data_IF_994659139504
#
_entry.id   IF_994659139504
#
_cell.length_a   1.000
_cell.length_b   1.000
_cell.length_c   1.000
_cell.angle_alpha   90.00
_cell.angle_beta   90.00
_cell.angle_gamma   90.00
#
_symmetry.space_group_name_H-M   'P 1'
#
loop_
_entity.id
_entity.type
_entity.pdbx_description
1 polymer ?
#
# COMPACT_ATOMS: atom_id res chain seq x y z
N UNK A 1 7.24 4.91 10.90
CA UNK A 1 7.50 4.42 9.65
C UNK A 1 6.81 4.30 8.39
N UNK A 2 6.38 5.22 7.40
CA UNK A 2 5.28 4.90 6.68
C UNK A 2 5.52 4.86 5.25
N UNK A 3 4.85 3.44 4.62
CA UNK A 3 5.81 3.26 3.63
C UNK A 3 3.91 3.11 2.47
N UNK A 4 4.24 4.01 1.93
CA UNK A 4 3.33 4.43 0.45
C UNK A 4 3.45 3.31 -0.88
N UNK A 5 2.36 2.78 -0.88
CA UNK A 5 2.41 2.19 -2.42
C UNK A 5 1.13 2.69 -2.88
N UNK A 6 1.88 2.68 -4.53
CA UNK A 6 1.00 3.15 -5.54
C UNK A 6 0.90 3.31 -6.89
N UNK A 7 0.21 3.23 -8.28
CA UNK A 7 0.41 2.89 -9.49
C UNK A 7 -0.15 3.86 -9.97
N UNK A 8 0.51 4.11 -11.13
CA UNK A 8 -0.32 4.91 -12.29
C UNK A 8 -1.42 4.07 -13.19
N UNK A 9 -1.67 2.97 -13.22
CA UNK A 9 -2.52 2.44 -13.52
C UNK A 9 -3.34 1.32 -12.63
N UNK A 10 -4.60 0.96 -12.61
CA UNK A 10 -5.53 -0.24 -12.19
C UNK A 10 -4.94 -1.26 -12.51
N UNK A 11 -4.98 -2.52 -11.68
CA UNK A 11 -4.94 -3.53 -11.63
C UNK A 11 -3.60 -3.82 -12.18
N UNK A 12 -2.30 -3.38 -11.60
CA UNK A 12 -1.13 -3.36 -11.09
C UNK A 12 -0.30 -4.61 -10.36
N UNK A 13 -1.69 -4.92 -9.12
CA UNK A 13 -1.37 -5.73 -8.14
C UNK A 13 -0.48 -4.48 -6.61
N UNK A 14 -0.84 -3.39 -6.87
CA UNK A 14 -0.23 -2.54 -6.07
C UNK A 14 -1.27 -3.12 -4.92
N UNK A 15 -2.63 -3.29 -4.11
CA UNK A 15 -2.74 -3.79 -3.12
C UNK A 15 -2.61 -4.99 -2.47
N UNK A 16 -2.36 -5.84 -3.36
CA UNK A 16 -1.84 -7.27 -2.65
C UNK A 16 -0.56 -7.11 -2.37
N UNK A 17 0.56 -6.09 -3.29
CA UNK A 17 1.84 -6.27 -2.47
C UNK A 17 1.63 -5.41 -1.26
N UNK A 18 1.25 -4.30 -1.02
CA UNK A 18 1.13 -3.91 -0.11
C UNK A 18 0.55 -4.42 1.32
N UNK A 19 -0.68 -5.54 0.87
CA UNK A 19 -1.05 -6.98 2.61
C UNK A 19 -0.16 -7.42 2.19
N UNK A 20 0.69 -7.74 1.27
CA UNK A 20 1.82 -8.84 1.76
C UNK A 20 2.89 -8.25 2.44
N UNK A 21 3.31 -6.70 2.15
CA UNK A 21 4.64 -5.87 2.86
C UNK A 21 3.85 -6.00 4.42
N UNK A 22 2.72 -5.34 4.72
CA UNK A 22 2.00 -5.50 5.98
C UNK A 22 2.28 -6.82 6.71
N UNK A 23 1.29 -7.54 5.93
CA UNK A 23 1.97 -9.00 6.69
C UNK A 23 3.15 -9.71 7.25
N UNK A 24 4.12 -9.23 6.04
CA UNK A 24 5.60 -9.62 6.56
C UNK A 24 6.20 -9.38 7.33
N UNK A 25 5.54 -7.48 8.12
CA UNK A 25 6.06 -6.84 8.42
C UNK A 25 5.54 -7.47 10.08
N UNK A 26 3.77 -7.32 9.89
CA UNK A 26 3.56 -8.03 11.35
C UNK A 26 3.99 -8.91 11.91
N UNK A 27 4.76 -10.18 11.17
CA UNK A 27 5.23 -11.31 11.60
C UNK A 27 6.37 -10.64 12.85
N UNK A 28 7.29 -9.40 12.47
CA UNK A 28 8.31 -8.88 12.99
C UNK A 28 8.18 -7.75 13.78
N UNK A 29 6.80 -7.70 14.13
CA UNK A 29 6.42 -6.35 15.21
C UNK A 29 4.55 -5.97 14.67
N UNK A 30 4.24 -4.67 15.41
CA UNK A 30 3.46 -4.23 15.11
C UNK A 30 2.74 -3.80 13.92
N UNK A 31 2.31 -3.66 12.82
CA UNK A 31 2.17 -3.00 11.80
C UNK A 31 0.35 -2.68 11.54
N UNK A 32 0.31 -1.39 11.33
CA UNK A 32 -0.73 -1.05 10.09
C UNK A 32 -1.08 -0.92 8.56
N UNK A 33 -2.29 -1.58 8.23
CA UNK A 33 -2.07 -1.40 6.88
C UNK A 33 -3.48 -0.51 6.73
N UNK A 34 -2.81 0.85 6.07
CA UNK A 34 -4.14 1.24 5.56
C UNK A 34 -4.47 1.98 4.14
N UNK A 35 -5.55 1.46 3.99
CA UNK A 35 -6.45 1.26 3.12
C UNK A 35 -7.03 2.26 2.10
N UNK A 36 -6.27 3.19 0.96
CA UNK A 36 -7.03 4.40 0.27
C UNK A 36 -7.34 3.76 -0.93
N UNK A 37 -7.47 2.08 -0.98
CA UNK A 37 -7.68 1.62 -2.58
C UNK A 37 -9.33 1.62 -2.45
N UNK A 38 -9.69 0.60 -1.48
CA UNK A 38 -11.25 -0.32 -0.83
C UNK A 38 -11.07 -1.08 -1.17
N UNK A 39 -10.01 -1.82 -2.04
CA UNK A 39 -10.11 -3.49 -1.75
C UNK A 39 -9.62 -4.01 -0.56
N UNK A 40 -8.74 -3.58 0.18
CA UNK A 40 -7.91 -4.57 1.52
C UNK A 40 -8.99 -5.33 1.89
N UNK A 41 -10.22 -4.99 2.67
CA UNK A 41 -10.77 -5.84 2.98
C UNK A 41 -11.18 -7.30 2.41
N UNK A 42 -11.64 -7.09 1.20
CA UNK A 42 -12.01 -8.36 0.30
C UNK A 42 -10.48 -9.43 0.37
N UNK A 43 -9.53 -8.54 0.20
CA UNK A 43 -8.16 -9.15 -0.41
C UNK A 43 -7.41 -9.68 0.98
N UNK A 44 -8.25 -9.52 2.17
CA UNK A 44 -7.34 -9.69 3.70
C UNK A 44 -8.87 -10.63 3.74
N UNK A 45 -9.68 -11.04 3.51
CA UNK A 45 -10.96 -11.88 3.37
C UNK A 45 -11.91 -11.61 4.21
N UNK A 46 -11.92 -10.61 4.95
CA UNK A 46 -12.90 -10.11 5.86
C UNK A 46 -14.63 -10.30 5.36
N UNK A 47 -15.61 -10.87 5.59
CA UNK A 47 -16.36 -11.05 5.36
C UNK A 47 -17.50 -10.25 5.24
N UNK A 48 -17.40 -9.03 5.74
CA UNK A 48 -18.07 -7.57 5.50
C UNK A 48 -17.00 -6.66 5.11
N UNK A 49 -17.20 -5.36 4.23
CA UNK A 49 -16.66 -4.38 4.19
C UNK A 49 -16.93 -3.22 5.00
N UNK A 50 -16.03 -2.78 6.00
CA UNK A 50 -16.40 -2.19 7.33
C UNK A 50 -16.59 -0.76 6.79
N UNK A 51 -18.03 -0.44 7.34
CA UNK A 51 -18.95 0.92 6.82
C UNK A 51 -18.37 2.39 7.04
N UNK A 52 -17.04 2.30 8.27
CA UNK A 52 -16.45 3.28 8.42
C UNK A 52 -15.01 3.24 8.43
N UNK A 53 -14.38 4.12 8.08
CA UNK A 53 -13.17 4.41 7.78
C UNK A 53 -11.99 5.26 7.28
N UNK A 54 -11.26 5.33 6.88
CA UNK A 54 -10.02 6.78 6.23
C UNK A 54 -11.60 7.64 5.57
N UNK A 55 -11.86 7.19 4.78
CA UNK A 55 -12.93 8.24 4.30
C UNK A 55 -13.87 9.34 5.56
N UNK A 56 -14.11 8.53 5.97
CA UNK A 56 -14.81 9.58 7.52
C UNK A 56 -13.96 10.15 8.49
N UNK A 57 -12.99 9.88 8.74
CA UNK A 57 -11.50 10.37 9.14
C UNK A 57 -11.22 11.72 7.79
N UNK A 58 -11.06 11.64 6.87
CA UNK A 58 -11.02 12.79 6.16
C UNK A 58 -12.16 13.75 5.41
N UNK A 59 -13.06 12.90 6.36
CA UNK A 59 -14.49 13.80 6.17
C UNK A 59 -14.65 14.84 7.33
N UNK A 60 -13.94 14.47 8.27
CA UNK A 60 -13.20 15.13 9.49
C UNK A 60 -12.87 16.38 9.45
N UNK A 61 -11.83 16.46 8.37
CA UNK A 61 -10.95 17.57 7.60
C UNK A 61 -9.55 17.17 8.38
N UNK A 62 -8.94 18.25 8.05
CA UNK A 62 -7.00 18.44 8.50
C UNK A 62 -7.09 18.33 10.34
N UNK A 63 -8.26 18.45 11.05
CA UNK A 63 -8.28 18.56 12.42
C UNK A 63 -8.67 16.87 13.25
N UNK A 64 -8.94 16.50 12.20
CA UNK A 64 -9.52 14.91 12.70
C UNK A 64 -8.39 14.35 13.71
N UNK A 65 -8.52 13.75 14.81
CA UNK A 65 -7.89 13.58 16.15
C UNK A 65 -7.03 11.87 15.68
N UNK A 66 -5.60 12.39 15.29
CA UNK A 66 -4.85 10.84 14.90
C UNK A 66 -5.37 9.27 15.50
N UNK A 67 -5.82 9.65 16.88
CA UNK A 67 -6.48 8.50 17.68
C UNK A 67 -7.51 8.02 17.14
N UNK A 68 -8.73 8.93 16.55
CA UNK A 68 -9.18 8.50 15.88
C UNK A 68 -9.21 7.24 14.58
N UNK A 69 -8.16 6.58 14.28
CA UNK A 69 -7.34 5.51 13.20
C UNK A 69 -7.22 4.18 14.42
N UNK A 70 -7.25 4.53 15.66
CA UNK A 70 -6.68 3.09 16.22
C UNK A 70 -8.21 2.60 16.39
N UNK A 71 -9.18 3.55 16.68
CA UNK A 71 -10.66 3.21 16.94
C UNK A 71 -11.38 2.53 15.59
N UNK A 72 -10.61 2.95 14.08
CA UNK A 72 -11.01 2.32 13.15
C UNK A 72 -10.67 1.06 12.31
N UNK A 73 -9.30 0.80 13.27
CA UNK A 73 -8.52 0.42 12.93
C UNK A 73 -9.40 -1.21 13.02
N UNK A 74 -9.33 -2.46 12.57
CA UNK A 74 -9.62 -3.54 12.73
C UNK A 74 -8.63 -5.26 12.57
N UNK A 75 -8.29 -5.56 13.81
CA UNK A 75 -7.23 -6.65 13.50
C UNK A 75 -7.48 -7.52 12.63
N UNK A 76 -6.80 -8.12 11.55
CA UNK A 76 -6.95 -8.77 10.76
C UNK A 76 -5.96 -10.17 10.84
N UNK A 77 -5.13 -10.40 11.41
CA UNK A 77 -4.28 -11.41 11.54
C UNK A 77 -3.27 -10.88 12.72
N UNK A 78 -2.98 -11.97 13.81
CA UNK A 78 -2.07 -11.02 14.97
C UNK A 78 -0.90 -10.20 14.40
N UNK A 79 -0.66 -9.10 15.02
CA UNK A 79 -0.54 -7.94 14.78
C UNK A 79 -0.49 -6.98 13.89
N UNK A 80 -1.47 -7.71 13.30
CA UNK A 80 -1.76 -6.90 11.76
C UNK A 80 -3.07 -5.75 12.17
N UNK A 81 -2.96 -4.55 11.46
CA UNK A 81 -4.38 -3.79 11.74
C UNK A 81 -4.79 -3.59 10.53
N UNK A 82 -5.83 -3.63 10.04
CA UNK A 82 -6.10 -2.87 8.77
C UNK A 82 -7.07 -1.53 9.25
N UNK A 83 -6.79 -0.03 8.70
CA UNK A 83 -7.73 0.83 8.88
C UNK A 83 -8.70 0.76 7.15
N UNK A 84 -9.47 0.43 7.22
CA UNK A 84 -10.38 0.50 5.63
C UNK A 84 -10.80 1.08 5.30
N UNK A 85 -10.83 1.71 4.26
CA UNK A 85 -11.23 2.88 3.50
C UNK A 85 -12.69 3.46 4.12
N UNK A 86 -13.67 2.38 4.57
CA UNK A 86 -14.99 2.58 4.84
C UNK A 86 -15.74 3.08 3.57
N UNK A 87 -17.48 3.46 3.61
CA UNK A 87 -17.65 3.71 2.65
C UNK A 87 -17.78 5.10 1.88
N UNK A 88 -17.02 4.74 0.64
CA UNK A 88 -17.27 5.76 -0.32
C UNK A 88 -18.35 6.88 -0.37
N UNK A 89 -18.81 7.81 -0.91
CA UNK A 89 -19.92 8.75 -0.75
C UNK A 89 -20.19 9.12 -2.10
N UNK A 90 -20.37 8.63 -3.36
CA UNK A 90 -20.07 8.98 -4.88
C UNK A 90 -20.05 10.68 -4.92
N UNK A 91 -20.39 11.17 -4.42
CA UNK A 91 -20.64 12.36 -4.75
C UNK A 91 -20.54 13.59 -3.84
N UNK A 92 -19.78 12.75 -2.95
CA UNK A 92 -18.71 13.54 -1.67
C UNK A 92 -17.39 14.61 -2.23
N UNK A 93 -17.31 15.92 -1.87
CA UNK A 93 -15.79 16.27 -2.13
C UNK A 93 -15.33 15.26 -2.60
N UNK A 94 -14.13 15.71 -3.04
CA UNK A 94 -12.84 14.95 -2.97
C UNK A 94 -12.13 15.75 -1.32
N UNK A 95 -11.40 14.81 -0.85
CA UNK A 95 -10.79 15.86 0.23
C UNK A 95 -9.36 16.50 -0.14
N UNK A 96 -9.40 17.40 0.65
CA UNK A 96 -7.74 18.26 0.05
C UNK A 96 -6.92 17.57 0.53
N UNK A 97 -5.72 17.96 -0.21
CA UNK A 97 -4.65 17.57 -0.05
C UNK A 97 -4.08 18.00 1.58
N UNK A 98 -4.51 18.93 2.13
CA UNK A 98 -3.84 19.50 3.48
C UNK A 98 -4.55 18.04 4.65
N UNK A 99 -5.56 17.51 4.27
CA UNK A 99 -6.64 16.37 4.64
C UNK A 99 -5.39 15.17 4.86
N UNK A 100 -4.88 14.76 3.62
CA UNK A 100 -4.03 14.19 3.23
C UNK A 100 -2.58 14.11 4.36
N UNK A 101 -2.10 15.42 3.84
CA UNK A 101 -1.16 15.66 4.88
C UNK A 101 -1.18 15.54 5.85
N UNK A 102 -2.15 15.47 7.15
CA UNK A 102 -2.58 15.20 7.94
C UNK A 102 -2.98 13.94 8.78
N UNK A 103 -3.27 13.08 7.74
CA UNK A 103 -3.79 11.65 7.66
C UNK A 103 -2.01 11.00 7.40
N UNK A 104 -1.29 11.50 6.62
CA UNK A 104 0.28 10.88 6.33
C UNK A 104 0.54 11.14 8.06
N UNK A 105 0.19 12.41 8.52
CA UNK A 105 0.95 12.76 9.97
C UNK A 105 0.34 11.71 10.64
N UNK A 106 -0.82 11.45 10.52
CA UNK A 106 -1.42 10.83 11.64
C UNK A 106 -1.42 9.06 11.80
N UNK A 107 -0.73 8.71 10.33
CA UNK A 107 -0.56 7.54 10.01
C UNK A 107 1.08 6.75 10.53
N UNK A 108 1.80 7.95 10.54
CA UNK A 108 3.17 7.72 10.90
C UNK A 108 2.84 7.52 12.76
N UNK A 109 3.34 6.76 12.87
CA UNK A 109 3.58 5.71 14.35
C UNK A 109 4.95 5.70 14.95
N UNK A 110 5.41 6.21 16.14
CA UNK A 110 6.80 5.73 16.66
C UNK A 110 6.71 4.27 16.76
N UNK A 111 5.44 3.28 17.42
CA UNK A 111 5.33 2.24 18.02
C UNK A 111 4.76 1.17 16.98
N UNK A 112 4.78 1.51 15.53
CA UNK A 112 4.23 0.64 14.65
C UNK A 112 5.23 1.12 13.32
N UNK A 113 5.02 0.07 12.41
CA UNK A 113 5.21 0.38 10.85
C UNK A 113 3.77 0.73 10.22
N UNK A 114 3.49 1.48 9.06
CA UNK A 114 2.28 1.92 8.75
C UNK A 114 2.68 1.77 7.24
N UNK A 115 1.99 0.57 6.54
CA UNK A 115 1.83 0.53 4.99
C UNK A 115 0.66 1.31 4.57
N UNK A 116 0.89 1.86 3.59
CA UNK A 116 -0.41 3.16 2.74
C UNK A 116 -0.61 1.76 1.54
N UNK A 117 -2.13 1.24 1.46
CA UNK A 117 -2.47 0.91 -0.06
C UNK A 117 -2.75 2.05 -0.28
N UNK A 118 -2.16 3.15 -1.98
CA UNK A 118 -2.66 4.27 -1.73
C UNK A 118 -3.43 3.81 -3.93
N UNK A 119 -3.49 3.02 -3.90
CA UNK A 119 -4.49 2.45 -5.22
C UNK A 119 -2.94 3.29 -6.62
N UNK A 120 -4.31 4.43 -6.87
CA UNK A 120 -4.02 4.84 -7.95
C UNK A 120 -3.27 6.25 -7.89
N UNK A 121 -4.20 6.75 -6.47
CA UNK A 121 -4.02 8.20 -6.20
C UNK A 121 -4.19 9.21 -7.38
N UNK A 122 -5.79 9.38 -7.45
CA UNK A 122 -6.15 9.93 -8.12
C UNK A 122 -6.64 11.51 -7.57
N UNK A 123 -7.29 11.20 -6.22
CA UNK A 123 -7.51 12.16 -5.04
C UNK A 123 -6.74 13.09 -4.53
N UNK A 124 -6.69 14.34 -4.32
CA UNK A 124 -5.32 15.01 -3.91
C UNK A 124 -4.99 14.40 -2.68
N UNK A 125 -6.04 14.13 -1.47
CA UNK A 125 -5.28 13.61 -0.29
C UNK A 125 -4.50 12.26 -0.40
N UNK A 126 -4.60 11.47 -1.12
CA UNK A 126 -4.24 10.29 -1.32
C UNK A 126 -3.03 10.73 -1.62
N UNK A 127 -2.62 11.35 -3.01
CA UNK A 127 -1.54 11.93 -3.35
C UNK A 127 -0.66 12.53 -2.39
N UNK A 128 -1.31 13.40 -1.73
CA UNK A 128 -0.28 14.12 -0.68
C UNK A 128 0.24 12.87 0.60
N UNK A 129 -1.25 11.61 0.79
CA UNK A 129 0.09 10.61 1.34
C UNK A 129 0.89 10.04 1.06
N UNK A 130 0.97 9.79 -0.32
CA UNK A 130 2.30 9.28 -0.48
C UNK A 130 3.50 10.23 -1.02
N UNK A 131 3.39 11.86 -1.14
CA UNK A 131 4.37 12.55 -0.86
C UNK A 131 5.15 12.46 0.38
N UNK A 132 3.73 12.93 1.47
CA UNK A 132 4.48 12.94 3.05
C UNK A 132 5.00 11.75 3.14
N UNK A 133 4.82 10.70 2.60
CA UNK A 133 5.47 9.49 3.36
C UNK A 133 6.80 8.75 3.54
N UNK A 134 7.29 8.40 4.19
CA UNK A 134 8.77 8.31 4.54
C UNK A 134 9.71 7.47 3.39
N UNK A 135 8.88 6.90 2.87
CA UNK A 135 9.19 5.74 1.40
C UNK A 135 8.22 6.01 0.67
N UNK A 136 7.99 6.28 -1.04
CA UNK A 136 6.93 5.89 -1.74
C UNK A 136 7.90 4.77 -2.73
N UNK A 137 6.72 3.81 -3.34
CA UNK A 137 7.46 2.66 -4.04
C UNK A 137 6.02 2.83 -5.29
N UNK A 138 6.63 3.53 -6.81
CA UNK A 138 5.73 3.12 -7.84
C UNK A 138 5.52 1.73 -8.41
N UNK A 139 4.46 0.97 -8.17
CA UNK A 139 3.94 -0.50 -8.42
C UNK A 139 4.13 -0.54 -9.78
N UNK A 140 4.33 -0.94 -11.11
CA UNK A 140 4.42 -1.51 -12.43
C UNK A 140 4.06 -2.43 -13.02
N UNK A 141 3.39 -2.74 -13.82
CA UNK A 141 3.68 -4.02 -14.63
C UNK A 141 4.35 -3.90 -15.43
N UNK A 142 4.77 -4.74 -16.45
CA UNK A 142 5.33 -4.78 -17.81
C UNK A 142 4.69 -4.41 -19.03
N UNK A 143 3.68 -3.26 -18.67
CA UNK A 143 2.38 -2.70 -19.65
C UNK A 143 3.04 -1.60 -20.34
N UNK A 144 2.62 -1.14 -21.40
CA UNK A 144 3.02 -0.22 -21.46
C UNK A 144 2.43 1.28 -21.55
N UNK A 145 0.82 0.84 -21.34
CA UNK A 145 0.18 2.11 -20.74
C UNK A 145 0.53 2.51 -19.60
N UNK A 146 1.14 1.21 -18.30
CA UNK A 146 1.04 1.34 -17.06
C UNK A 146 2.54 1.87 -16.92
N UNK A 147 3.21 2.28 -17.86
CA UNK A 147 5.11 3.00 -17.69
C UNK A 147 4.69 3.64 -18.73
N UNK A 148 4.04 4.23 -19.46
CA UNK A 148 3.71 5.43 -19.90
C UNK A 148 2.80 6.61 -18.97
N UNK A 149 1.85 5.86 -18.42
CA UNK A 149 1.01 6.65 -17.35
C UNK A 149 2.25 6.89 -16.09
N UNK A 150 3.53 5.88 -15.87
CA UNK A 150 4.23 6.45 -14.79
C UNK A 150 5.26 7.34 -14.81
N UNK A 151 5.69 7.55 -16.73
CA UNK A 151 6.43 8.64 -17.15
C UNK A 151 5.70 9.96 -16.70
N UNK A 152 4.58 10.12 -16.54
CA UNK A 152 3.66 11.37 -16.45
C UNK A 152 3.44 11.63 -15.76
N UNK A 153 3.22 10.84 -14.37
CA UNK A 153 2.96 11.25 -13.10
C UNK A 153 3.70 11.74 -12.04
N UNK A 154 3.69 12.98 -11.87
CA UNK A 154 4.11 13.49 -10.52
C UNK A 154 5.00 12.79 -9.56
N UNK A 155 4.33 11.63 -8.89
CA UNK A 155 4.40 10.94 -7.90
C UNK A 155 5.83 10.05 -8.11
N UNK A 156 6.32 9.91 -9.52
CA UNK A 156 7.05 9.09 -10.10
C UNK A 156 8.84 9.63 -8.99
N UNK A 157 8.34 10.72 -9.45
CA UNK A 157 9.98 11.70 -8.54
C UNK A 157 9.61 11.52 -7.29
N UNK A 158 8.96 11.29 -6.70
CA UNK A 158 8.81 10.94 -5.24
C UNK A 158 9.21 9.60 -4.75
N UNK A 159 9.23 8.59 -5.56
CA UNK A 159 9.47 7.35 -5.52
C UNK A 159 10.68 6.74 -5.52
N UNK A 160 10.78 6.71 -4.76
CA UNK A 160 12.74 5.51 -3.94
C UNK A 160 12.64 4.68 -5.22
N UNK A 161 11.93 3.82 -5.82
CA UNK A 161 12.20 2.93 -6.60
C UNK A 161 10.66 2.29 -7.34
N UNK A 162 11.11 0.94 -7.69
CA UNK A 162 10.27 0.60 -8.80
C UNK A 162 10.05 -1.19 -8.09
N UNK A 163 8.10 -1.18 -7.86
CA UNK A 163 8.01 -2.81 -7.36
C UNK A 163 7.52 -3.12 -9.14
N UNK A 164 8.38 -3.86 -9.64
CA UNK A 164 8.22 -4.45 -10.82
C UNK A 164 7.34 -5.80 -10.46
N UNK A 165 6.09 -6.08 -11.44
CA UNK A 165 5.19 -7.38 -11.37
C UNK A 165 5.39 -7.65 -12.65
N UNK A 166 6.38 -8.82 -12.41
CA UNK A 166 6.76 -9.51 -13.71
C UNK A 166 5.49 -10.34 -14.12
N UNK A 167 5.11 -10.68 -15.26
CA UNK A 167 4.07 -11.19 -15.95
C UNK A 167 4.61 -11.85 -16.95
N UNK A 168 4.71 -13.08 -17.04
CA UNK A 168 5.49 -14.15 -18.55
C UNK A 168 4.74 -13.28 -19.86
N UNK A 169 5.32 -13.25 -20.45
CA UNK A 169 4.72 -12.90 -21.96
C UNK A 169 4.56 -11.85 -22.57
N UNK A 170 5.06 -10.60 -21.63
CA UNK A 170 5.04 -9.18 -21.40
C UNK A 170 6.63 -8.56 -22.41
N UNK A 171 6.49 -7.87 -23.34
CA UNK A 171 7.36 -7.18 -24.19
C UNK A 171 8.33 -6.24 -23.35
N UNK A 172 7.86 -5.91 -21.75
CA UNK A 172 8.66 -4.97 -21.27
C UNK A 172 9.08 -5.60 -20.30
N UNK A 173 10.06 -5.39 -19.36
CA UNK A 173 10.97 -6.35 -18.18
C UNK A 173 11.27 -4.93 -17.65
N UNK A 174 11.83 -5.38 -16.18
CA UNK A 174 12.59 -4.89 -15.80
C UNK A 174 13.29 -3.83 -16.11
N UNK A 175 14.35 -4.15 -16.42
CA UNK A 175 15.09 -3.38 -17.35
C UNK A 175 14.85 -2.17 -18.52
N UNK A 176 13.42 -2.48 -18.54
CA UNK A 176 12.77 -1.02 -19.15
C UNK A 176 11.96 -0.15 -18.68
N UNK A 177 12.02 -0.77 -17.72
CA UNK A 177 11.36 -0.04 -16.56
C UNK A 177 12.02 0.64 -15.57
N UNK A 178 13.09 0.11 -15.50
CA UNK A 178 14.62 1.27 -14.81
C UNK A 178 14.61 1.94 -15.56
N UNK A 179 15.11 1.97 -16.78
CA UNK A 179 15.67 3.08 -17.68
C UNK A 179 14.39 3.81 -18.01
N UNK A 180 13.11 3.48 -18.48
CA UNK A 180 12.21 4.66 -18.35
C UNK A 180 12.03 5.40 -17.71
N UNK A 181 11.95 4.86 -15.97
CA UNK A 181 11.54 6.03 -15.08
C UNK A 181 12.28 6.36 -14.46
N UNK A 182 13.51 6.35 -14.66
CA UNK A 182 14.77 6.56 -14.25
C UNK A 182 14.96 6.32 -12.67
N UNK A 183 14.59 5.03 -12.29
CA UNK A 183 14.35 4.55 -10.49
C UNK A 183 14.51 3.21 -10.98
N UNK A 184 15.48 2.72 -9.45
CA UNK A 184 15.93 1.60 -9.48
C UNK A 184 14.61 0.67 -9.17
N UNK A 185 15.20 -0.80 -9.81
CA UNK A 185 13.95 -2.00 -9.27
C UNK A 185 14.12 -2.60 -7.82
N UNK A 186 13.39 -2.01 -7.02
CA UNK A 186 13.43 -2.55 -5.77
C UNK A 186 13.22 -4.27 -5.54
N UNK A 187 12.06 -4.57 -6.31
CA UNK A 187 11.67 -5.78 -5.89
C UNK A 187 10.90 -6.14 -7.35
N UNK A 188 11.52 -7.64 -7.71
CA UNK A 188 10.03 -8.30 -8.48
C UNK A 188 8.98 -8.94 -7.80
N UNK A 189 7.92 -8.85 -8.54
CA UNK A 189 6.43 -9.45 -8.02
C UNK A 189 6.27 -10.87 -8.77
N UNK A 190 6.71 -11.98 -8.89
CA UNK A 190 5.97 -12.76 -10.05
C UNK A 190 4.15 -13.06 -9.43
N UNK A 191 3.65 -13.17 -11.23
CA UNK A 191 2.65 -13.36 -11.87
C UNK A 191 2.58 -14.92 -11.37
N UNK A 192 1.81 -15.07 -10.09
CA UNK A 192 1.14 -16.67 -10.22
C UNK A 192 0.21 -16.87 -9.74
N UNK A 193 -0.83 -18.32 -10.08
CA UNK A 193 -2.29 -18.57 -9.77
C UNK A 193 -2.18 -18.59 -8.07
N UNK A 194 -1.18 -19.16 -7.30
CA UNK A 194 -0.89 -18.86 -6.18
C UNK A 194 -1.13 -17.64 -5.52
N UNK A 195 -0.62 -16.84 -6.04
CA UNK A 195 -1.15 -15.66 -5.89
C UNK A 195 -2.75 -15.07 -5.35
N UNK A 196 -3.41 -15.04 -6.42
CA UNK A 196 -4.47 -15.29 -6.89
C UNK A 196 -5.33 -15.94 -5.99
N UNK A 197 -5.30 -17.48 -5.71
CA UNK A 197 -5.84 -18.11 -5.38
C UNK A 197 -5.92 -17.60 -3.57
N UNK A 198 -4.85 -17.38 -2.94
CA UNK A 198 -4.43 -16.87 -1.69
C UNK A 198 -5.50 -16.18 -1.25
N UNK A 199 -5.92 -14.60 -2.18
CA UNK A 199 -6.91 -13.18 -2.10
C UNK A 199 -8.05 -14.05 -2.53
N UNK A 200 -8.48 -14.57 -3.24
CA UNK A 200 -9.64 -15.49 -3.36
C UNK A 200 -10.68 -16.14 -2.39
N UNK A 201 -9.14 -17.03 -1.50
CA UNK A 201 -9.57 -17.53 -0.12
C UNK A 201 -9.45 -16.76 1.06
N UNK A 202 -9.05 -15.12 0.67
CA UNK A 202 -8.72 -14.30 2.24
C UNK A 202 -8.06 -15.02 2.76
N UNK A 203 -6.90 -15.47 2.70
CA UNK A 203 -5.39 -16.11 3.48
C UNK A 203 -4.21 -15.72 3.65
N UNK A 204 -4.60 -14.40 2.65
CA UNK A 204 -3.11 -13.92 2.48
C UNK A 204 -2.14 -12.84 3.34
N UNK A 205 -2.95 -12.23 4.45
CA UNK A 205 -2.39 -11.75 5.42
C UNK A 205 -1.58 -12.65 6.87
N UNK A 206 -2.97 -14.14 6.92
CA UNK A 206 -2.10 -15.38 7.54
C UNK A 206 -0.76 -15.92 6.90
N UNK A 207 -1.00 -16.60 5.96
CA UNK A 207 -0.43 -17.37 4.93
C UNK A 207 0.37 -16.81 3.83
N UNK A 208 0.94 -15.57 3.44
CA UNK A 208 1.01 -15.09 1.89
C UNK A 208 2.15 -16.38 1.54
N UNK A 209 1.72 -16.38 0.01
CA UNK A 209 2.51 -16.86 -0.80
C UNK A 209 4.16 -16.95 -0.94
N UNK A 210 4.81 -18.04 -0.88
CA UNK A 210 5.92 -17.49 -0.89
C UNK A 210 6.96 -16.51 -2.15
N UNK A 211 6.07 -16.73 -2.77
CA UNK A 211 7.11 -15.68 -4.02
C UNK A 211 6.81 -14.22 -3.68
N UNK A 212 5.41 -14.09 -3.27
CA UNK A 212 5.14 -12.80 -3.31
C UNK A 212 5.73 -12.16 -1.84
N UNK A 213 6.21 -13.19 -0.76
CA UNK A 213 6.33 -12.68 0.82
C UNK A 213 7.82 -12.64 0.30
N UNK A 214 8.67 -13.22 -0.59
CA UNK A 214 9.42 -13.05 -0.53
C UNK A 214 9.98 -11.67 -1.12
N UNK A 215 8.93 -11.21 -2.64
CA UNK A 215 9.38 -10.26 -2.67
C UNK A 215 8.64 -8.55 -2.13
N UNK A 216 8.20 -9.16 -1.16
CA UNK A 216 7.60 -7.73 -0.39
C UNK A 216 8.86 -7.57 1.07
N UNK A 217 9.34 -8.87 1.19
CA UNK A 217 10.65 -8.95 2.07
C UNK A 217 11.56 -8.18 1.58
N UNK A 218 12.11 -8.51 0.47
CA UNK A 218 13.00 -7.59 -0.40
C UNK A 218 13.29 -6.40 -0.56
N UNK A 219 11.99 -5.99 -0.81
CA UNK A 219 10.97 -4.32 -0.64
C UNK A 219 11.53 -3.78 0.21
N UNK A 220 10.92 -4.26 1.67
CA UNK A 220 11.08 -3.75 3.41
C UNK A 220 12.52 -3.67 3.12
N UNK A 221 13.36 -4.60 3.01
CA UNK A 221 14.69 -4.59 3.37
C UNK A 221 15.69 -3.70 2.46
N UNK A 222 15.05 -3.09 1.17
CA UNK A 222 15.79 -2.35 0.28
C UNK A 222 15.57 -0.27 0.67
N UNK A 223 13.99 -0.93 1.28
CA UNK A 223 13.62 0.75 1.95
C UNK A 223 14.06 0.72 3.13
N UNK A 224 14.98 -0.02 3.59
CA UNK A 224 15.93 -0.07 5.20
C UNK A 224 14.73 0.26 6.42
N UNK A 225 13.57 -0.28 5.94
CA UNK A 225 12.64 -0.47 6.95
C UNK A 225 13.33 -2.10 8.01
N UNK A 226 13.47 -1.75 9.19
CA UNK A 226 13.87 -2.78 9.93
C UNK A 226 12.61 -2.34 10.92
N UNK A 227 12.59 -3.69 11.27
CA UNK A 227 11.14 -4.11 12.57
C UNK A 227 11.43 -3.16 13.65
N UNK A 228 10.59 -2.68 14.19
CA UNK A 228 10.44 -2.04 15.62
C UNK A 228 11.18 -2.94 16.33
N UNK A 229 12.40 -3.03 17.18
CA UNK A 229 12.85 -3.67 18.34
C UNK A 229 11.47 -4.33 19.38
N UNK A 230 11.29 -5.87 19.32
CA UNK A 230 10.90 -6.21 20.57
C UNK A 230 11.46 -5.83 21.52
N UNK A 231 11.12 -4.71 22.43
CA UNK A 231 11.86 -4.69 23.72
C UNK A 231 10.96 -5.91 24.46
N UNK A 232 11.32 -6.83 24.66
CA UNK A 232 10.45 -8.35 25.21
C UNK A 232 10.87 -7.96 27.07
N UNK A 233 9.67 -7.85 27.44
CA UNK A 233 9.97 -7.94 29.00
C UNK A 233 8.94 -9.57 29.74
#
# INVERSE_FOLDING_TARGET
MLVALWSPKGGSGTSVLAAACAAVLARRGPCRLADLAGDQPGILGLATDPGTGIADWLATGPDAPAEALDRLAVEVAPGLHLVPTGTRRPLAPLPAAEAGAALGAALRSADRCCVVDAGRADDPATRMVVEVADAAVVVVRGCYLSLRRAVHAPLTARAQGIAFVDEPGRALGPAEARDVLDRPVLTEVPVRPAIARAVDAGVLAVRPPDGLARAATRLLERLGVAAPAHDGA
#
